data_IF_088664775647
#
_entry.id   IF_088664775647
#
_cell.length_a   1.000
_cell.length_b   1.000
_cell.length_c   1.000
_cell.angle_alpha   90.00
_cell.angle_beta   90.00
_cell.angle_gamma   90.00
#
_symmetry.space_group_name_H-M   'P 1'
#
loop_
_entity.id
_entity.type
_entity.pdbx_description
1 polymer ?
#
# COMPACT_ATOMS: atom_id res chain seq x y z
N UNK A 1 -13.20 -6.77 22.76
CA UNK A 1 -14.22 -5.98 21.82
C UNK A 1 -14.63 -6.60 20.89
N UNK A 2 -15.61 -6.43 20.54
CA UNK A 2 -16.41 -7.27 19.00
C UNK A 2 -16.10 -6.14 18.41
N UNK A 3 -15.26 -6.13 16.98
CA UNK A 3 -15.03 -5.35 15.82
C UNK A 3 -15.65 -5.70 14.22
N UNK A 4 -16.30 -4.60 13.87
CA UNK A 4 -16.31 -4.87 12.31
C UNK A 4 -15.03 -3.77 11.53
N UNK A 5 -14.78 -4.53 10.91
CA UNK A 5 -13.74 -4.17 9.73
C UNK A 5 -14.65 -3.68 8.41
N UNK A 6 -15.17 -2.87 7.66
CA UNK A 6 -15.73 -2.69 6.72
C UNK A 6 -14.49 -2.07 5.69
N UNK A 7 -14.70 -3.00 4.44
CA UNK A 7 -13.94 -2.79 3.19
C UNK A 7 -14.79 -2.29 2.18
N UNK A 8 -14.58 -1.43 1.20
CA UNK A 8 -15.43 -1.57 0.05
C UNK A 8 -15.14 -1.91 -1.40
N UNK A 9 -13.73 -2.54 -0.91
CA UNK A 9 -13.15 -3.38 -2.05
C UNK A 9 -13.29 -4.73 -2.23
N UNK A 10 -13.29 -5.47 -3.33
CA UNK A 10 -13.31 -7.20 -3.45
C UNK A 10 -12.09 -7.54 -2.65
N UNK A 11 -12.52 -8.17 -1.51
CA UNK A 11 -11.32 -8.95 -1.01
C UNK A 11 -10.61 -10.29 -1.53
N UNK A 12 -11.02 -10.58 -2.67
CA UNK A 12 -10.04 -11.92 -3.10
C UNK A 12 -9.39 -11.54 -4.11
N UNK A 13 -8.97 -9.84 -4.08
CA UNK A 13 -8.01 -9.44 -5.22
C UNK A 13 -6.97 -8.58 -4.24
N UNK A 14 -5.63 -9.38 -4.84
CA UNK A 14 -4.68 -8.11 -3.73
C UNK A 14 -4.89 -6.76 -3.56
N UNK A 15 -4.45 -6.40 -3.06
CA UNK A 15 -4.39 -4.68 -2.77
C UNK A 15 -4.11 -4.09 -1.95
N UNK A 16 -3.20 -2.47 -1.59
CA UNK A 16 -2.49 -2.14 -0.32
C UNK A 16 -3.84 -1.78 0.82
N UNK A 17 -5.01 -1.90 0.73
CA UNK A 17 -6.09 -1.58 1.55
C UNK A 17 -6.68 -2.86 2.14
N UNK A 18 -6.43 -3.86 0.89
CA UNK A 18 -6.75 -5.28 1.65
C UNK A 18 -5.58 -5.70 2.45
N UNK A 19 -4.63 -5.74 2.03
CA UNK A 19 -3.28 -6.18 2.86
C UNK A 19 -2.93 -5.22 4.70
N UNK A 20 -3.31 -4.30 4.08
CA UNK A 20 -3.76 -3.36 5.62
C UNK A 20 -4.76 -3.79 6.46
N UNK A 21 -6.20 -3.79 5.84
CA UNK A 21 -7.00 -4.81 6.66
C UNK A 21 -6.91 -6.41 7.55
N UNK A 22 -6.47 -6.97 6.36
CA UNK A 22 -5.90 -8.23 7.09
C UNK A 22 -4.94 -8.71 8.18
N UNK A 23 -3.73 -7.49 8.10
CA UNK A 23 -2.65 -7.46 9.27
C UNK A 23 -3.71 -6.94 10.13
N UNK A 24 -4.02 -5.75 9.84
CA UNK A 24 -4.59 -5.10 11.33
C UNK A 24 -5.41 -6.11 11.93
N UNK A 25 -6.46 -7.00 11.30
CA UNK A 25 -7.37 -8.04 11.64
C UNK A 25 -6.69 -9.03 12.42
N UNK A 26 -5.28 -9.63 11.89
CA UNK A 26 -4.42 -10.31 12.81
C UNK A 26 -4.08 -9.81 14.03
N UNK A 27 -3.78 -8.53 13.68
CA UNK A 27 -2.97 -8.30 15.11
C UNK A 27 -4.13 -7.78 16.23
N UNK A 28 -4.79 -7.65 15.73
CA UNK A 28 -6.11 -7.43 16.93
C UNK A 28 -6.94 -8.88 17.24
N UNK A 29 -7.04 -9.91 16.21
CA UNK A 29 -7.14 -10.99 16.96
C UNK A 29 -5.87 -11.41 18.19
N UNK A 30 -5.04 -11.21 17.96
CA UNK A 30 -4.19 -11.59 18.87
C UNK A 30 -3.73 -10.67 20.15
N UNK A 31 -4.56 -10.12 20.03
CA UNK A 31 -4.30 -8.86 21.13
C UNK A 31 -6.09 -9.28 21.82
N UNK A 32 -6.15 -10.38 21.51
CA UNK A 32 -7.65 -11.08 22.28
C UNK A 32 -9.07 -10.43 21.56
N UNK A 33 -9.42 -9.63 20.35
CA UNK A 33 -10.25 -8.97 20.25
C UNK A 33 -11.18 -10.04 19.04
N UNK A 34 -12.27 -9.95 19.20
CA UNK A 34 -13.47 -10.70 18.51
C UNK A 34 -13.59 -9.78 17.20
N UNK A 35 -13.07 -10.19 15.78
CA UNK A 35 -13.18 -9.47 14.33
C UNK A 35 -14.01 -10.25 13.57
N UNK A 36 -14.87 -9.20 12.81
CA UNK A 36 -15.58 -10.00 11.73
C UNK A 36 -14.77 -8.77 10.39
N UNK A 37 -14.74 -9.14 9.27
CA UNK A 37 -14.41 -8.44 8.04
C UNK A 37 -15.93 -8.44 7.08
N UNK A 38 -16.18 -7.50 6.83
CA UNK A 38 -17.09 -6.98 5.79
C UNK A 38 -16.85 -6.07 5.04
N UNK A 39 -16.82 -7.05 3.67
CA UNK A 39 -16.47 -6.81 2.62
C UNK A 39 -16.99 -7.44 1.02
N UNK A 40 -17.60 -6.74 0.05
CA UNK A 40 -17.55 -7.78 -1.17
C UNK A 40 -16.43 -8.85 -1.90
N UNK A 41 -16.76 -10.10 -2.20
CA UNK A 41 -16.38 -10.37 -2.73
C UNK A 41 -16.41 -11.34 -4.03
N UNK A 42 -15.76 -11.49 -4.84
CA UNK A 42 -15.75 -11.59 -6.46
C UNK A 42 -15.68 -13.63 -6.30
N UNK A 43 -14.74 -14.41 -5.33
CA UNK A 43 -15.11 -15.48 -5.10
C UNK A 43 -14.98 -15.71 -3.63
N UNK A 44 -15.05 -17.34 -3.22
CA UNK A 44 -14.39 -17.36 -1.83
C UNK A 44 -13.43 -17.35 -1.33
N UNK A 45 -13.51 -16.28 -0.13
CA UNK A 45 -12.05 -16.44 0.90
C UNK A 45 -12.18 -17.18 1.68
N UNK A 46 -11.52 -18.69 1.59
CA UNK A 46 -11.39 -19.12 2.50
C UNK A 46 -10.21 -19.26 3.81
N UNK A 47 -9.54 -18.48 3.89
CA UNK A 47 -8.36 -17.74 4.71
C UNK A 47 -8.82 -17.54 6.01
N UNK A 48 -9.78 -16.89 5.94
CA UNK A 48 -11.05 -16.03 6.81
C UNK A 48 -11.86 -16.61 7.45
N UNK A 49 -12.25 -18.10 7.05
CA UNK A 49 -13.45 -18.43 7.94
C UNK A 49 -14.64 -17.43 8.25
N UNK A 50 -14.92 -17.73 9.51
CA UNK A 50 -16.36 -17.35 10.01
C UNK A 50 -16.09 -16.22 10.13
N UNK A 51 -15.09 -15.38 10.25
CA UNK A 51 -14.69 -13.96 10.47
C UNK A 51 -14.69 -13.46 9.24
N UNK A 52 -14.99 -13.85 8.17
CA UNK A 52 -15.30 -13.04 6.58
C UNK A 52 -16.92 -13.03 6.32
N UNK A 53 -17.98 -11.92 5.80
CA UNK A 53 -18.54 -12.11 5.93
C UNK A 53 -18.89 -10.60 4.94
N UNK A 54 -19.33 -11.79 3.59
CA UNK A 54 -19.23 -11.55 2.23
C UNK A 54 -20.45 -10.81 1.80
N UNK A 55 -20.75 -9.38 1.58
CA UNK A 55 -21.76 -8.31 0.80
C UNK A 55 -21.26 -7.55 0.29
N UNK A 56 -22.36 -7.73 -0.75
CA UNK A 56 -22.18 -7.70 -2.56
C UNK A 56 -20.98 -8.36 -3.40
N UNK A 57 -21.61 -8.03 -4.47
CA UNK A 57 -20.87 -8.63 -5.74
C UNK A 57 -20.47 -7.16 -6.39
N UNK A 58 -18.67 -7.47 -6.45
CA UNK A 58 -18.07 -6.47 -7.00
C UNK A 58 -18.42 -6.37 -8.33
N UNK A 59 -18.34 -5.30 -8.84
CA UNK A 59 -17.23 -4.93 -10.44
C UNK A 59 -16.21 -4.17 -10.31
N UNK A 60 -15.61 -4.00 -11.56
CA UNK A 60 -14.69 -3.51 -11.88
C UNK A 60 -14.89 -1.63 -12.20
N UNK A 61 -14.69 -0.79 -11.51
CA UNK A 61 -14.77 0.39 -12.03
C UNK A 61 -13.43 1.38 -12.22
N UNK A 62 -13.49 1.74 -13.27
CA UNK A 62 -11.81 2.31 -13.19
C UNK A 62 -12.21 4.03 -12.86
N UNK A 63 -10.62 4.17 -11.95
CA UNK A 63 -10.52 5.36 -10.89
C UNK A 63 -9.26 5.69 -10.78
N UNK A 64 -8.90 6.66 -11.59
CA UNK A 64 -7.50 7.55 -11.35
C UNK A 64 -6.58 6.64 -11.97
N UNK A 65 -6.52 6.15 -13.17
CA UNK A 65 -5.39 5.53 -13.83
C UNK A 65 -5.09 3.99 -12.92
N UNK A 66 -6.28 2.96 -12.45
CA UNK A 66 -6.32 2.05 -11.34
C UNK A 66 -7.55 1.31 -11.53
N UNK A 67 -7.99 0.00 -11.22
CA UNK A 67 -9.12 -0.28 -11.12
C UNK A 67 -9.53 -0.50 -10.11
N UNK A 68 -10.70 -0.22 -9.18
CA UNK A 68 -11.14 -0.39 -8.72
C UNK A 68 -12.44 -0.90 -8.27
N UNK A 69 -12.25 -2.76 -7.68
CA UNK A 69 -13.37 -3.21 -7.72
C UNK A 69 -14.09 -3.24 -6.32
N UNK A 70 -15.20 -2.60 -6.56
CA UNK A 70 -16.46 -2.01 -5.81
C UNK A 70 -18.07 -2.71 -5.51
N UNK A 71 -18.82 -2.66 -4.96
CA UNK A 71 -20.14 -3.15 -5.36
C UNK A 71 -20.99 -2.01 -5.45
N UNK A 72 -21.81 -2.26 -6.42
CA UNK A 72 -22.60 -0.86 -6.55
C UNK A 72 -24.37 -1.11 -6.62
N UNK A 73 -24.15 -2.20 -6.45
CA UNK A 73 -25.56 -2.35 -5.51
C UNK A 73 -26.19 -1.56 -4.46
N UNK A 74 -27.18 -0.95 -4.88
CA UNK A 74 -28.04 -0.40 -3.73
C UNK A 74 -29.02 -0.95 -2.62
N UNK A 75 -28.83 -2.97 -3.28
CA UNK A 75 -30.16 -3.75 -2.13
C UNK A 75 -29.46 -3.85 -1.24
N UNK A 76 -28.27 -3.37 -0.57
CA UNK A 76 -27.92 -3.76 0.28
C UNK A 76 -27.97 -3.44 1.85
N UNK A 77 -29.15 -2.68 2.30
CA UNK A 77 -29.62 -1.97 3.31
C UNK A 77 -29.82 -3.32 4.19
N UNK A 78 -30.71 -4.06 3.74
CA UNK A 78 -31.73 -5.07 4.82
C UNK A 78 -30.77 -6.55 4.87
N UNK A 79 -29.83 -6.32 4.44
CA UNK A 79 -28.69 -7.53 4.76
C UNK A 79 -27.52 -6.89 5.68
N UNK A 80 -27.49 -6.05 5.17
CA UNK A 80 -26.37 -5.24 6.26
C UNK A 80 -26.85 -5.09 7.48
N UNK A 81 -28.46 -4.43 7.57
CA UNK A 81 -28.63 -4.20 8.84
C UNK A 81 -28.52 -5.77 9.68
N UNK A 82 -29.44 -6.61 9.23
CA UNK A 82 -29.23 -7.81 9.90
C UNK A 82 -27.77 -8.22 10.18
N UNK A 83 -26.74 -8.16 9.34
CA UNK A 83 -25.70 -8.33 10.22
C UNK A 83 -24.89 -7.54 11.16
N UNK A 84 -25.03 -5.99 11.43
CA UNK A 84 -25.50 -5.39 12.31
C UNK A 84 -25.99 -5.83 13.36
N UNK A 85 -27.26 -6.65 13.65
CA UNK A 85 -28.10 -6.83 14.35
C UNK A 85 -28.24 -8.33 15.24
N UNK A 86 -26.97 -8.60 14.48
CA UNK A 86 -26.68 -10.45 14.81
C UNK A 86 -25.46 -10.46 15.65
N UNK A 87 -24.74 -9.60 14.99
CA UNK A 87 -23.32 -9.68 15.49
C UNK A 87 -22.96 -8.66 16.59
N UNK A 88 -23.62 -7.92 16.50
CA UNK A 88 -24.35 -6.74 17.85
C UNK A 88 -21.99 -6.17 17.92
N UNK A 89 -21.84 -5.66 17.01
CA UNK A 89 -20.60 -4.85 17.04
C UNK A 89 -20.67 -3.68 18.35
N UNK A 90 -19.13 -3.71 18.81
CA UNK A 90 -18.76 -2.37 19.90
C UNK A 90 -18.61 -1.35 18.96
N UNK A 91 -17.53 -1.56 17.70
CA UNK A 91 -17.05 -0.83 16.88
C UNK A 91 -17.24 -0.88 15.71
N UNK A 92 -17.35 0.33 15.00
CA UNK A 92 -17.16 -0.25 13.19
C UNK A 92 -15.80 0.61 12.24
N UNK A 93 -14.98 -0.24 12.68
CA UNK A 93 -13.78 0.47 11.50
C UNK A 93 -14.16 0.10 9.82
N UNK A 94 -14.70 1.56 9.20
CA UNK A 94 -14.97 1.45 7.77
C UNK A 94 -13.27 2.24 7.33
N UNK A 95 -12.30 1.63 6.38
CA UNK A 95 -11.74 1.91 5.07
C UNK A 95 -11.95 2.27 4.01
N UNK A 96 -12.06 3.55 3.58
CA UNK A 96 -12.29 4.47 2.66
C UNK A 96 -14.13 4.51 2.74
N UNK A 97 -14.30 5.31 4.08
CA UNK A 97 -15.77 5.12 4.55
C UNK A 97 -16.84 6.12 3.79
N UNK A 98 -16.02 7.14 2.90
CA UNK A 98 -17.20 7.50 2.20
C UNK A 98 -16.88 6.62 0.52
N UNK A 99 -17.01 5.63 0.64
CA UNK A 99 -17.07 4.56 -0.65
C UNK A 99 -18.06 4.78 -0.98
N UNK A 100 -19.29 4.41 -2.15
CA UNK A 100 -20.57 4.18 -1.99
C UNK A 100 -21.14 2.92 -1.96
N UNK A 101 -22.36 2.79 -1.41
CA UNK A 101 -23.00 1.27 -1.26
C UNK A 101 -22.64 0.70 0.08
N UNK A 102 -21.60 0.00 0.38
CA UNK A 102 -21.23 -0.94 0.98
C UNK A 102 -20.66 0.09 2.41
N UNK A 103 -19.99 1.09 2.14
CA UNK A 103 -19.41 1.74 3.56
C UNK A 103 -20.26 2.55 4.28
N UNK A 104 -20.62 3.31 2.62
CA UNK A 104 -21.98 4.47 3.27
C UNK A 104 -23.01 4.05 3.83
N UNK A 105 -23.62 2.61 3.74
CA UNK A 105 -24.86 2.11 4.20
C UNK A 105 -24.53 1.93 5.11
N UNK A 106 -23.00 1.07 5.57
CA UNK A 106 -23.00 0.21 7.22
C UNK A 106 -23.04 1.79 7.76
N UNK A 107 -22.28 2.84 7.53
CA UNK A 107 -22.58 4.19 8.44
C UNK A 107 -23.38 4.87 8.23
N UNK A 108 -24.37 4.58 7.50
CA UNK A 108 -25.85 4.91 7.61
C UNK A 108 -26.58 4.23 8.76
N UNK A 109 -26.76 3.07 8.93
CA UNK A 109 -27.35 2.12 9.36
C UNK A 109 -26.48 1.83 11.12
N UNK A 110 -25.11 1.89 10.89
CA UNK A 110 -24.47 1.41 12.37
C UNK A 110 -25.27 2.70 13.55
N UNK A 111 -25.14 2.01 14.90
CA UNK A 111 -25.33 2.43 15.84
C UNK A 111 -24.94 2.59 17.25
N UNK A 112 -23.61 2.18 16.82
CA UNK A 112 -21.91 2.21 17.50
C UNK A 112 -21.05 3.09 16.87
N UNK A 113 -19.72 3.48 17.29
CA UNK A 113 -18.96 4.32 16.81
C UNK A 113 -18.24 3.98 15.61
N UNK A 114 -18.03 4.75 15.58
CA UNK A 114 -17.72 4.29 13.88
C UNK A 114 -15.95 5.04 13.19
N UNK A 115 -15.10 4.24 13.12
CA UNK A 115 -13.97 4.85 12.97
C UNK A 115 -13.33 4.40 11.13
N UNK A 116 -12.94 5.78 10.98
CA UNK A 116 -12.95 5.79 9.36
C UNK A 116 -11.21 6.04 8.84
N UNK A 117 -10.98 5.20 8.51
CA UNK A 117 -9.64 5.18 7.75
C UNK A 117 -9.45 5.40 6.17
N UNK A 118 -8.97 6.79 5.54
CA UNK A 118 -8.49 7.24 4.65
C UNK A 118 -7.11 7.06 3.94
N UNK A 119 -7.40 6.04 3.09
CA UNK A 119 -6.31 5.80 2.05
C UNK A 119 -5.43 6.45 1.24
N UNK A 120 -6.24 7.43 0.01
CA UNK A 120 -6.10 7.69 -1.06
C UNK A 120 -5.43 9.24 -0.89
N UNK A 121 -4.33 9.36 -1.19
CA UNK A 121 -3.95 10.68 -1.70
C UNK A 121 -3.65 11.31 -2.54
N UNK A 122 -4.52 11.04 -3.56
CA UNK A 122 -4.49 11.75 -4.80
C UNK A 122 -5.64 11.02 -6.03
N UNK A 123 -5.35 11.62 -7.21
CA UNK A 123 -6.85 11.37 -8.17
C UNK A 123 -8.11 12.39 -7.98
N UNK A 124 -9.07 11.51 -8.67
CA UNK A 124 -10.17 12.26 -8.57
C UNK A 124 -11.33 11.25 -7.69
N UNK A 125 -11.45 11.67 -5.91
CA UNK A 125 -12.17 10.81 -5.38
C UNK A 125 -13.52 10.95 -5.73
N UNK A 126 -14.01 10.08 -5.69
CA UNK A 126 -15.63 9.63 -5.64
C UNK A 126 -16.64 10.69 -5.46
N UNK A 127 -16.33 11.35 -4.25
CA UNK A 127 -17.06 12.32 -3.98
C UNK A 127 -16.63 14.04 -4.87
N UNK A 128 -15.17 14.27 -5.75
CA UNK A 128 -15.23 14.84 -6.82
C UNK A 128 -16.77 14.83 -7.67
N UNK A 129 -17.15 14.39 -7.84
CA UNK A 129 -17.84 13.70 -9.33
C UNK A 129 -19.43 14.08 -8.49
N UNK A 130 -19.59 14.37 -7.35
CA UNK A 130 -21.38 14.31 -6.81
C UNK A 130 -21.99 15.88 -7.15
N UNK A 131 -23.04 15.90 -7.50
CA UNK A 131 -24.39 17.11 -7.61
C UNK A 131 -23.55 17.36 -6.37
N UNK A 132 -24.46 18.90 -5.76
CA UNK A 132 -24.27 19.62 -4.78
C UNK A 132 -25.06 18.70 -3.76
N UNK A 133 -26.12 18.44 -3.95
CA UNK A 133 -26.79 17.67 -3.18
C UNK A 133 -25.73 16.39 -2.94
N UNK A 134 -25.41 15.24 -3.45
CA UNK A 134 -24.51 14.56 -3.22
C UNK A 134 -23.26 14.60 -2.38
N UNK A 135 -22.79 16.17 -2.40
CA UNK A 135 -21.80 16.05 -1.43
C UNK A 135 -22.34 16.57 -0.11
N UNK A 136 -23.47 17.58 0.23
CA UNK A 136 -24.46 17.37 1.36
C UNK A 136 -24.63 16.17 1.97
N UNK A 137 -24.84 15.33 1.13
CA UNK A 137 -25.20 13.81 1.96
C UNK A 137 -23.71 13.35 2.27
N UNK A 138 -22.77 13.07 1.64
CA UNK A 138 -21.91 12.85 2.14
C UNK A 138 -21.11 13.47 3.09
N UNK A 139 -21.33 14.82 3.40
CA UNK A 139 -20.96 15.48 4.38
C UNK A 139 -21.97 15.22 5.91
N UNK A 140 -23.19 14.70 5.59
CA UNK A 140 -23.91 13.87 6.67
C UNK A 140 -23.37 13.00 6.86
N UNK A 141 -23.27 12.43 6.03
CA UNK A 141 -22.25 10.42 6.79
C UNK A 141 -21.11 10.90 7.12
N UNK A 142 -19.81 11.88 6.61
CA UNK A 142 -18.65 11.99 7.20
C UNK A 142 -19.09 12.58 8.83
N UNK A 143 -20.29 13.36 9.55
CA UNK A 143 -20.26 13.83 10.79
C UNK A 143 -20.02 12.86 11.75
N UNK A 144 -20.94 11.28 11.35
CA UNK A 144 -21.04 9.98 11.81
C UNK A 144 -20.03 9.22 11.99
N UNK A 145 -18.37 9.72 11.56
CA UNK A 145 -17.42 9.53 12.27
C UNK A 145 -17.06 9.73 13.30
N UNK A 146 -17.07 9.09 13.93
CA UNK A 146 -16.66 9.84 15.69
C UNK A 146 -14.98 9.69 15.90
N UNK A 147 -14.37 9.59 14.91
CA UNK A 147 -12.99 9.18 14.74
C UNK A 147 -11.97 9.54 13.24
N UNK A 148 -11.26 9.65 13.14
CA UNK A 148 -11.12 10.11 11.62
C UNK A 148 -9.43 9.58 11.71
N UNK A 149 -8.98 8.56 10.51
CA UNK A 149 -7.69 8.46 10.72
C UNK A 149 -7.11 8.59 9.65
N UNK A 150 -5.92 8.70 9.03
CA UNK A 150 -5.33 8.70 7.53
C UNK A 150 -4.29 7.67 7.56
N UNK A 151 -3.60 7.14 6.74
CA UNK A 151 -2.44 6.42 6.49
C UNK A 151 -1.15 7.16 6.07
N UNK A 152 -1.01 8.48 5.74
CA UNK A 152 0.10 9.53 6.07
C UNK A 152 -0.77 11.17 5.89
N UNK A 153 0.39 11.47 6.02
CA UNK A 153 -0.12 13.25 5.92
C UNK A 153 -0.17 13.20 4.29
N UNK A 154 -0.15 12.80 3.09
CA UNK A 154 -0.54 12.92 2.09
C UNK A 154 -1.86 12.75 2.22
N UNK A 155 -2.62 11.83 2.36
CA UNK A 155 -3.54 11.08 2.50
C UNK A 155 -4.78 12.24 3.50
N UNK A 156 -4.19 12.82 4.50
CA UNK A 156 -5.13 13.38 5.40
C UNK A 156 -5.34 14.45 4.72
N UNK A 157 -4.03 15.58 4.23
CA UNK A 157 -3.94 16.97 3.08
C UNK A 157 -5.18 16.69 2.03
N UNK A 158 -5.09 14.98 1.70
CA UNK A 158 -5.98 15.30 0.55
C UNK A 158 -7.58 15.21 0.33
N UNK A 159 -7.54 14.10 2.18
CA UNK A 159 -8.96 14.27 2.57
C UNK A 159 -9.65 15.29 3.09
N UNK A 160 -8.52 16.09 3.64
CA UNK A 160 -9.17 17.38 4.34
C UNK A 160 -9.33 18.88 3.35
N UNK A 161 -9.18 18.62 1.89
CA UNK A 161 -9.46 19.59 0.91
C UNK A 161 -10.64 19.32 0.77
N UNK A 162 -11.34 18.55 1.33
CA UNK A 162 -13.30 17.90 0.85
C UNK A 162 -14.33 17.68 2.00
N UNK A 163 -13.72 17.51 3.39
CA UNK A 163 -14.00 17.32 4.55
C UNK A 163 -13.05 17.54 5.56
N UNK A 164 -12.83 19.52 5.93
CA UNK A 164 -12.12 19.69 6.70
C UNK A 164 -12.18 19.28 8.22
N UNK A 165 -11.23 18.36 8.67
CA UNK A 165 -11.55 18.32 10.20
C UNK A 165 -9.84 17.71 10.70
N UNK A 166 -10.52 17.33 11.99
CA UNK A 166 -8.82 16.94 12.85
C UNK A 166 -8.71 15.03 12.21
N UNK A 167 -7.43 14.95 11.77
CA UNK A 167 -7.27 13.33 11.78
C UNK A 167 -5.52 12.86 12.25
N UNK A 168 -6.02 11.42 12.72
CA UNK A 168 -5.04 10.63 13.54
C UNK A 168 -4.17 10.74 12.16
N UNK A 169 -2.87 10.68 12.10
CA UNK A 169 -2.21 10.02 11.33
C UNK A 169 -1.81 8.97 11.42
N UNK A 170 -1.77 7.64 11.35
CA UNK A 170 -1.38 6.40 11.18
C UNK A 170 -1.20 5.60 9.96
N UNK A 171 0.41 5.13 10.10
CA UNK A 171 0.69 4.64 9.03
C UNK A 171 0.09 3.19 8.51
N UNK A 172 0.30 2.96 7.18
CA UNK A 172 0.70 1.96 6.86
C UNK A 172 1.55 0.62 7.57
N UNK A 173 1.70 -0.58 8.09
CA UNK A 173 2.23 -1.38 8.67
C UNK A 173 2.80 -2.23 7.65
N UNK A 174 4.03 -2.65 8.34
CA UNK A 174 4.51 -4.14 7.41
C UNK A 174 5.12 -5.07 8.48
N UNK A 175 4.72 -6.30 8.35
CA UNK A 175 5.25 -7.53 8.86
C UNK A 175 6.28 -8.32 9.11
N UNK A 176 7.30 -7.30 9.95
CA UNK A 176 8.71 -7.79 10.11
C UNK A 176 8.73 -8.73 10.47
N UNK A 177 8.10 -10.12 10.83
CA UNK A 177 8.60 -11.38 10.90
C UNK A 177 8.37 -12.33 9.65
N UNK A 178 7.57 -11.19 8.59
CA UNK A 178 7.93 -12.17 7.36
C UNK A 178 8.76 -11.31 6.32
N UNK A 179 9.24 -10.09 6.45
CA UNK A 179 10.29 -8.94 6.06
C UNK A 179 11.48 -9.03 7.44
N UNK A 180 11.93 -9.35 7.50
CA UNK A 180 13.23 -9.72 8.39
C UNK A 180 14.53 -10.14 7.61
N UNK A 181 15.59 -9.47 8.07
CA UNK A 181 16.75 -8.98 7.72
C UNK A 181 17.77 -10.53 7.17
N UNK A 182 17.29 -11.28 8.05
CA UNK A 182 18.34 -12.62 7.57
C UNK A 182 17.30 -14.09 7.09
N UNK A 183 16.35 -13.18 5.93
CA UNK A 183 15.81 -14.09 4.60
C UNK A 183 16.94 -14.64 3.82
N UNK A 184 16.93 -15.63 3.74
CA UNK A 184 17.95 -16.08 2.45
C UNK A 184 17.66 -15.31 1.02
N UNK A 185 18.56 -14.85 0.23
CA UNK A 185 18.24 -14.33 -0.94
C UNK A 185 17.93 -15.39 -2.13
N UNK A 186 17.78 -14.76 -2.82
CA UNK A 186 17.91 -16.20 -4.39
C UNK A 186 19.29 -16.07 -4.82
N UNK A 187 19.45 -17.42 -4.65
CA UNK A 187 20.56 -18.10 -4.69
C UNK A 187 20.74 -17.74 -6.73
N UNK A 188 19.87 -17.88 -7.51
CA UNK A 188 20.31 -17.43 -8.84
C UNK A 188 20.34 -16.19 -9.22
N UNK A 189 20.34 -15.36 -8.22
CA UNK A 189 21.00 -13.82 -8.55
C UNK A 189 22.43 -13.77 -7.56
N UNK A 190 23.27 -14.61 -7.04
CA UNK A 190 23.99 -14.38 -6.54
C UNK A 190 25.98 -14.56 -7.02
N UNK A 191 25.45 -14.45 -8.24
CA UNK A 191 26.54 -14.39 -9.24
C UNK A 191 27.68 -13.45 -9.15
N UNK A 192 27.43 -12.57 -8.41
CA UNK A 192 28.69 -11.24 -8.30
C UNK A 192 27.66 -9.88 -9.03
N UNK A 193 27.65 -9.93 -9.56
CA UNK A 193 26.34 -8.51 -10.26
C UNK A 193 26.03 -7.96 -9.30
N UNK A 194 25.48 -6.48 -9.29
CA UNK A 194 24.75 -5.67 -8.77
C UNK A 194 23.38 -5.79 -8.54
N UNK A 195 22.60 -6.04 -7.91
CA UNK A 195 21.61 -6.16 -8.25
C UNK A 195 20.80 -5.32 -8.20
N UNK A 196 19.65 -4.29 -9.04
CA UNK A 196 18.95 -3.17 -8.56
C UNK A 196 17.41 -3.77 -9.00
N UNK A 197 16.42 -3.90 -8.20
CA UNK A 197 15.10 -3.90 -8.14
C UNK A 197 13.77 -3.50 -7.48
N UNK A 198 13.32 -3.45 -8.91
CA UNK A 198 12.17 -2.54 -8.56
C UNK A 198 10.96 -3.62 -8.54
N UNK A 199 9.66 -3.00 -7.69
CA UNK A 199 8.57 -3.92 -6.85
C UNK A 199 7.50 -3.50 -6.67
N UNK A 200 6.56 -3.94 -7.65
CA UNK A 200 5.00 -3.29 -7.98
C UNK A 200 4.57 -3.29 -8.84
N UNK A 201 3.26 -3.07 -8.95
CA UNK A 201 2.21 -3.29 -10.36
C UNK A 201 3.15 -2.94 -11.35
N UNK A 202 3.22 -3.26 -12.81
CA UNK A 202 3.80 -2.00 -13.57
C UNK A 202 2.53 -1.06 -14.43
N UNK A 203 2.55 -0.08 -13.60
CA UNK A 203 1.21 1.30 -13.65
C UNK A 203 2.44 1.96 -14.71
N UNK A 204 2.10 3.04 -14.89
CA UNK A 204 3.10 4.03 -15.60
C UNK A 204 3.30 5.36 -14.78
N UNK A 205 2.82 5.44 -13.58
CA UNK A 205 3.07 6.33 -12.66
C UNK A 205 3.90 5.90 -11.91
N UNK A 206 4.22 4.32 -11.60
CA UNK A 206 5.50 3.99 -11.14
C UNK A 206 6.93 4.09 -11.32
N UNK A 207 6.49 4.74 -12.75
CA UNK A 207 8.37 5.11 -13.14
C UNK A 207 9.18 4.63 -13.62
N UNK A 208 8.80 3.38 -14.04
CA UNK A 208 9.62 1.85 -15.15
C UNK A 208 10.24 2.57 -16.35
N UNK A 209 9.66 3.84 -16.17
CA UNK A 209 9.91 4.29 -17.79
C UNK A 209 11.30 5.00 -17.33
N UNK A 210 11.69 5.67 -16.62
CA UNK A 210 12.50 6.11 -16.19
C UNK A 210 14.05 5.45 -15.12
N UNK A 211 13.20 4.55 -14.81
CA UNK A 211 14.31 3.41 -14.34
C UNK A 211 14.82 3.02 -15.53
N UNK A 212 14.34 2.70 -16.54
CA UNK A 212 14.79 1.53 -17.65
C UNK A 212 15.91 2.80 -18.71
N UNK A 213 15.72 4.01 -18.53
CA UNK A 213 16.79 4.96 -18.85
C UNK A 213 17.51 5.42 -18.24
N UNK A 214 17.67 5.16 -16.57
CA UNK A 214 18.54 5.20 -15.68
C UNK A 214 19.56 4.05 -15.88
N UNK A 215 18.81 3.16 -15.61
CA UNK A 215 19.88 1.51 -15.58
C UNK A 215 19.98 1.42 -17.10
N UNK A 216 20.30 1.94 -18.09
CA UNK A 216 20.67 2.02 -19.29
C UNK A 216 22.45 2.73 -19.37
N UNK A 217 22.47 3.52 -18.60
CA UNK A 217 23.31 4.55 -18.47
C UNK A 217 23.84 4.08 -17.20
N UNK A 218 23.46 3.05 -15.84
CA UNK A 218 24.27 2.75 -15.22
C UNK A 218 24.79 0.80 -15.31
N UNK A 219 24.35 0.47 -16.56
CA UNK A 219 24.62 -0.40 -17.09
C UNK A 219 26.12 -0.48 -18.06
N UNK A 220 26.08 0.42 -18.55
CA UNK A 220 27.67 1.01 -19.53
C UNK A 220 28.66 1.86 -18.63
N UNK A 221 28.49 2.28 -17.10
CA UNK A 221 29.33 2.63 -16.09
C UNK A 221 29.73 1.20 -15.44
N UNK A 222 28.28 0.33 -14.88
CA UNK A 222 28.93 -0.66 -14.38
C UNK A 222 28.20 -1.93 -14.89
N UNK A 223 29.29 -2.62 -16.16
CA UNK A 223 28.96 -4.14 -16.96
C UNK A 223 28.24 -5.16 -15.99
N UNK A 224 29.03 -5.40 -14.80
CA UNK A 224 28.54 -6.64 -13.63
C UNK A 224 26.92 -5.67 -13.43
N UNK A 225 26.45 -5.66 -13.49
CA UNK A 225 25.08 -5.12 -12.84
C UNK A 225 23.96 -5.64 -13.75
N UNK A 226 22.41 -5.82 -12.79
CA UNK A 226 21.23 -6.47 -13.26
C UNK A 226 20.13 -5.87 -12.72
N UNK A 227 19.13 -5.22 -13.28
CA UNK A 227 18.00 -4.67 -13.03
C UNK A 227 17.03 -6.16 -12.91
N UNK A 228 16.41 -6.10 -11.86
CA UNK A 228 14.86 -7.11 -11.88
C UNK A 228 13.74 -6.80 -11.57
N UNK A 229 12.86 -6.91 -12.26
CA UNK A 229 11.58 -6.59 -12.36
C UNK A 229 10.67 -7.41 -11.67
N UNK A 230 10.13 -7.17 -10.91
CA UNK A 230 8.93 -7.63 -10.03
C UNK A 230 7.63 -7.50 -9.57
N UNK A 231 6.61 -8.05 -10.68
CA UNK A 231 5.29 -7.13 -10.45
C UNK A 231 4.24 -7.60 -11.48
N UNK A 232 2.95 -7.69 -11.29
CA UNK A 232 2.35 -7.81 -12.42
C UNK A 232 1.85 -6.76 -13.19
N UNK A 233 0.94 -7.18 -14.62
CA UNK A 233 0.89 -5.63 -15.64
C UNK A 233 1.44 -6.61 -16.65
N UNK A 234 0.57 -7.73 -17.42
CA UNK A 234 1.53 -8.36 -18.53
C UNK A 234 1.37 -7.62 -19.55
N UNK A 235 0.26 -6.35 -20.12
CA UNK A 235 0.47 -5.75 -21.04
C UNK A 235 1.46 -4.32 -21.18
N UNK A 236 1.76 -4.13 -20.39
CA UNK A 236 3.48 -3.07 -19.72
C UNK A 236 4.60 -4.05 -20.08
N UNK A 237 4.09 -4.97 -19.15
CA UNK A 237 5.19 -5.97 -18.94
C UNK A 237 5.77 -6.29 -20.79
N UNK A 238 4.78 -7.01 -21.46
CA UNK A 238 5.10 -6.78 -22.57
C UNK A 238 5.44 -5.95 -23.67
N UNK A 239 5.41 -4.90 -23.40
CA UNK A 239 5.37 -3.15 -23.65
C UNK A 239 6.91 -2.42 -23.29
N UNK A 240 7.19 -3.44 -22.00
CA UNK A 240 8.63 -2.87 -21.77
C UNK A 240 9.75 -3.76 -22.08
N UNK A 241 9.41 -5.11 -21.97
CA UNK A 241 10.17 -5.98 -22.89
C UNK A 241 10.56 -5.70 -24.60
N UNK A 242 9.76 -5.07 -25.23
CA UNK A 242 9.98 -4.76 -26.32
C UNK A 242 10.95 -4.02 -26.37
N UNK A 243 10.67 -2.95 -25.41
CA UNK A 243 11.45 -1.33 -25.35
C UNK A 243 12.85 -1.92 -25.05
N UNK A 244 13.07 -3.07 -24.19
CA UNK A 244 13.97 -3.35 -23.22
C UNK A 244 15.46 -4.14 -24.86
N UNK A 245 14.75 -4.95 -25.94
CA UNK A 245 15.14 -5.47 -26.89
C UNK A 245 15.54 -4.42 -28.01
N UNK A 246 14.77 -3.29 -28.30
CA UNK A 246 14.57 -2.58 -29.22
C UNK A 246 16.09 -1.66 -29.12
N UNK A 247 16.03 -1.23 -27.48
CA UNK A 247 17.32 -0.32 -27.11
C UNK A 247 18.54 -0.75 -26.54
N UNK A 248 18.72 -2.65 -26.80
CA UNK A 248 20.11 -2.62 -26.79
C UNK A 248 19.78 -3.33 -25.14
N UNK A 249 19.16 -3.24 -24.09
CA UNK A 249 19.19 -3.15 -22.65
C UNK A 249 19.63 -4.54 -21.83
N UNK A 250 20.55 -4.64 -21.27
CA UNK A 250 21.57 -5.70 -21.21
C UNK A 250 21.06 -6.56 -19.67
N UNK A 251 20.96 -7.48 -19.65
CA UNK A 251 20.64 -8.14 -17.83
C UNK A 251 19.71 -7.28 -17.20
N UNK A 252 18.73 -6.88 -17.97
CA UNK A 252 16.84 -6.95 -17.45
C UNK A 252 16.19 -8.51 -17.33
N UNK A 253 15.96 -8.66 -16.03
CA UNK A 253 14.81 -9.89 -15.28
C UNK A 253 13.69 -9.32 -15.29
N UNK A 254 12.65 -9.44 -16.17
CA UNK A 254 10.90 -9.25 -15.64
C UNK A 254 10.64 -10.91 -15.30
N UNK A 255 10.17 -10.93 -13.94
CA UNK A 255 10.11 -11.72 -13.04
C UNK A 255 8.26 -12.17 -13.68
N UNK A 256 7.20 -10.86 -13.00
CA UNK A 256 6.47 -10.84 -13.38
C UNK A 256 5.55 -11.13 -11.78
N UNK A 257 4.66 -11.87 -11.36
CA UNK A 257 3.20 -11.84 -10.40
C UNK A 257 4.46 -12.72 -9.82
N UNK A 258 5.38 -12.33 -8.10
CA UNK A 258 6.08 -12.87 -7.33
C UNK A 258 4.82 -13.37 -6.42
N UNK A 259 4.61 -14.32 -5.60
CA UNK A 259 3.79 -14.84 -4.34
C UNK A 259 4.39 -14.07 -3.09
N UNK A 260 3.43 -13.79 -2.06
CA UNK A 260 4.14 -13.01 -1.32
C UNK A 260 4.75 -14.11 0.18
N UNK A 261 5.02 -14.67 0.20
CA UNK A 261 6.20 -15.65 0.47
C UNK A 261 7.23 -15.89 0.31
N UNK A 262 7.48 -15.40 -1.32
CA UNK A 262 8.64 -14.97 -2.46
C UNK A 262 9.51 -13.63 -2.03
N UNK A 263 8.55 -12.54 -2.14
CA UNK A 263 8.25 -11.13 -1.72
C UNK A 263 9.97 -10.73 -1.02
N UNK A 264 10.16 -11.31 0.33
CA UNK A 264 11.24 -10.60 1.20
C UNK A 264 12.56 -11.25 0.94
N UNK A 265 12.51 -12.22 0.08
CA UNK A 265 13.64 -13.09 -0.94
C UNK A 265 14.59 -12.08 -2.12
N UNK A 266 13.14 -11.25 -2.79
CA UNK A 266 13.53 -10.50 -3.90
C UNK A 266 13.99 -9.50 -2.96
N UNK A 267 13.36 -8.60 -1.81
CA UNK A 267 13.68 -7.98 -0.97
C UNK A 267 15.44 -7.90 -0.67
N UNK A 268 15.79 -9.06 -0.57
CA UNK A 268 16.54 -9.38 0.11
C UNK A 268 17.73 -9.55 -0.90
N UNK A 269 17.77 -9.87 -2.12
CA UNK A 269 18.45 -9.87 -3.14
C UNK A 269 18.71 -8.54 -3.91
N UNK A 270 18.48 -8.07 -3.58
CA UNK A 270 18.54 -6.31 -3.85
C UNK A 270 19.91 -5.59 -3.12
N UNK A 271 20.88 -5.33 -4.18
CA UNK A 271 21.63 -4.33 -3.59
C UNK A 271 20.75 -3.06 -3.27
N UNK A 272 20.51 -2.70 -4.10
CA UNK A 272 19.65 -1.20 -4.18
C UNK A 272 18.17 -1.72 -4.72
N UNK A 273 17.04 -1.40 -3.63
CA UNK A 273 15.13 -0.74 -4.26
C UNK A 273 15.30 -0.07 -4.73
N UNK A 274 14.99 0.13 -5.81
CA UNK A 274 14.57 1.13 -7.01
C UNK A 274 13.06 1.88 -6.94
N UNK A 275 12.63 2.76 -6.40
CA UNK A 275 11.14 3.40 -6.22
C UNK A 275 11.09 4.41 -7.11
N UNK A 276 10.87 4.78 -8.55
CA UNK A 276 10.81 5.59 -9.31
C UNK A 276 9.32 6.17 -9.17
N UNK A 277 8.34 6.42 -8.72
CA UNK A 277 7.49 6.67 -9.02
C UNK A 277 7.34 8.32 -8.97
N UNK A 278 6.38 8.17 -10.09
CA UNK A 278 5.93 9.78 -10.81
C UNK A 278 4.77 10.69 -10.06
N UNK A 279 4.41 10.18 -9.30
CA UNK A 279 3.28 10.78 -7.90
C UNK A 279 2.36 9.61 -7.72
N UNK A 280 1.33 10.47 -7.00
CA UNK A 280 0.18 9.07 -6.07
C UNK A 280 0.07 8.47 -5.61
N UNK A 281 1.16 8.39 -4.85
CA UNK A 281 1.66 7.55 -3.64
C UNK A 281 1.42 8.06 -2.77
N UNK A 282 0.76 7.19 -1.75
CA UNK A 282 -0.25 7.36 -0.46
C UNK A 282 0.84 7.77 0.40
N UNK A 283 1.79 6.47 0.71
CA UNK A 283 2.77 5.87 1.31
C UNK A 283 4.05 5.18 1.22
N UNK A 284 3.54 4.10 0.65
CA UNK A 284 5.15 3.28 -0.40
C UNK A 284 5.43 2.50 0.91
N UNK A 285 4.28 1.19 1.00
CA UNK A 285 4.75 0.32 1.31
C UNK A 285 6.50 -0.33 1.14
N UNK A 286 6.25 -0.05 -0.28
CA UNK A 286 7.69 -1.10 -0.54
C UNK A 286 8.60 -0.62 -0.06
N UNK A 287 8.31 0.21 0.39
CA UNK A 287 9.95 1.28 1.13
C UNK A 287 10.09 0.70 2.33
N UNK A 288 9.19 0.91 3.18
CA UNK A 288 9.20 -0.34 4.55
C UNK A 288 9.45 -1.91 4.33
N UNK A 289 9.15 -1.99 3.04
CA UNK A 289 9.38 -3.68 3.08
C UNK A 289 11.31 -3.82 3.08
N UNK A 290 11.37 -3.07 2.15
CA UNK A 290 12.81 -2.91 1.72
C UNK A 290 13.42 -2.55 3.06
N UNK A 291 13.23 -1.31 3.71
CA UNK A 291 13.57 -1.10 5.02
C UNK A 291 14.07 -2.29 6.38
N UNK A 292 12.72 -2.93 6.45
CA UNK A 292 12.72 -3.94 7.08
C UNK A 292 13.65 -5.24 6.60
N UNK A 293 13.49 -5.26 5.86
CA UNK A 293 14.52 -6.81 5.02
C UNK A 293 16.50 -5.89 5.02
N UNK A 294 16.28 -4.80 5.62
CA UNK A 294 17.66 -4.18 5.89
C UNK A 294 18.45 -3.82 3.98
N UNK A 295 17.51 -3.43 3.14
CA UNK A 295 18.17 -3.06 1.94
C UNK A 295 18.52 -1.61 1.76
N UNK A 296 19.28 -0.99 1.03
CA UNK A 296 19.20 0.44 0.73
C UNK A 296 17.96 0.45 -0.85
N UNK A 297 17.41 1.92 -0.29
CA UNK A 297 16.71 2.34 -0.83
C UNK A 297 16.87 3.92 -2.21
N UNK A 298 16.82 3.75 -3.27
CA UNK A 298 16.56 5.04 -4.23
C UNK A 298 15.22 5.06 -4.76
N UNK A 299 14.38 6.48 -3.96
CA UNK A 299 13.17 6.76 -4.48
C UNK A 299 13.10 8.00 -4.93
N UNK A 300 11.91 8.23 -5.59
CA UNK A 300 11.34 9.73 -6.01
C UNK A 300 11.32 10.62 -4.63
N UNK A 301 11.67 11.91 -4.77
CA UNK A 301 11.01 12.70 -3.60
C UNK A 301 9.58 12.81 -3.95
N UNK A 302 8.80 12.24 -3.82
CA UNK A 302 7.37 12.06 -3.97
C UNK A 302 6.55 12.40 -2.46
N UNK A 303 5.43 12.98 -1.84
CA UNK A 303 4.82 13.24 -0.52
C UNK A 303 5.20 12.00 0.29
N UNK A 304 4.38 11.21 -0.51
CA UNK A 304 4.01 9.63 0.24
C UNK A 304 5.23 8.93 0.88
N UNK A 305 6.35 9.13 -0.32
CA UNK A 305 8.06 8.16 0.27
C UNK A 305 8.52 9.40 0.46
N UNK A 306 8.62 10.52 0.89
CA UNK A 306 9.29 11.45 1.78
C UNK A 306 8.79 11.60 3.30
N UNK A 307 7.33 11.07 3.58
CA UNK A 307 7.01 10.70 4.74
C UNK A 307 7.42 9.42 5.55
N UNK A 308 8.43 8.90 4.59
CA UNK A 308 9.00 7.56 5.27
C UNK A 308 9.96 7.18 4.93
N UNK A 309 10.88 7.85 3.88
CA UNK A 309 12.17 8.04 3.65
C UNK A 309 12.80 8.78 4.03
N UNK A 310 13.98 8.73 4.82
CA UNK A 310 15.15 10.27 5.24
C UNK A 310 15.82 10.23 4.32
N UNK A 311 16.31 11.34 3.33
CA UNK A 311 17.01 11.13 2.45
C UNK A 311 18.82 10.75 2.85
N UNK A 312 19.38 10.19 2.63
CA UNK A 312 20.90 9.84 3.20
C UNK A 312 20.90 9.36 4.70
N UNK A 313 19.70 8.91 5.30
CA UNK A 313 19.53 8.27 6.24
C UNK A 313 19.27 6.70 5.74
N UNK A 314 17.99 6.13 5.31
CA UNK A 314 17.80 4.92 4.89
C UNK A 314 17.59 4.49 3.54
N UNK A 315 17.97 5.68 2.84
CA UNK A 315 18.26 5.54 1.20
C UNK A 315 18.52 7.06 0.78
N UNK A 316 18.06 7.30 -1.03
CA UNK A 316 18.53 8.18 -1.57
C UNK A 316 16.83 8.82 -2.00
N UNK A 317 16.64 10.31 -1.91
CA UNK A 317 15.28 10.46 -3.11
C UNK A 317 16.02 11.45 -4.01
N UNK A 318 15.84 11.21 -4.52
CA UNK A 318 15.38 11.96 -6.25
C UNK A 318 14.41 12.90 -6.78
N UNK A 319 14.60 13.44 -7.74
CA UNK A 319 13.05 14.45 -7.93
C UNK A 319 12.41 13.43 -8.97
N UNK A 320 11.04 13.59 -8.87
CA UNK A 320 10.49 12.96 -9.62
C UNK A 320 10.73 13.07 -11.25
N UNK A 321 10.29 12.16 -12.01
CA UNK A 321 10.65 11.94 -13.66
C UNK A 321 12.10 12.87 -13.88
N UNK A 322 13.12 12.61 -12.90
CA UNK A 322 14.40 13.16 -13.63
C UNK A 322 15.37 12.05 -13.58
N UNK A 323 15.50 11.70 -15.05
CA UNK A 323 16.50 10.04 -14.81
C UNK A 323 18.01 10.62 -14.61
N UNK A 324 18.30 11.52 -15.02
CA UNK A 324 20.12 11.83 -14.42
C UNK A 324 20.63 11.68 -13.16
N UNK A 325 19.61 12.59 -11.98
CA UNK A 325 19.59 12.53 -10.63
C UNK A 325 19.57 10.92 -10.36
N UNK A 326 18.05 10.11 -10.84
CA UNK A 326 18.08 9.24 -10.56
C UNK A 326 19.30 8.39 -10.83
N UNK A 327 19.92 8.34 -11.74
CA UNK A 327 21.33 7.28 -13.01
C UNK A 327 22.38 7.77 -11.64
N UNK A 328 22.91 9.18 -11.06
CA UNK A 328 23.84 9.56 -10.23
C UNK A 328 22.77 8.98 -9.01
N UNK A 329 22.47 8.72 -8.61
CA UNK A 329 21.88 8.17 -7.26
C UNK A 329 22.13 6.89 -7.31
N UNK A 330 21.99 5.92 -8.17
CA UNK A 330 22.27 4.67 -8.07
C UNK A 330 23.79 4.45 -8.46
N UNK A 331 23.96 5.11 -8.99
CA UNK A 331 25.71 5.11 -9.40
C UNK A 331 26.26 5.21 -7.42
N UNK A 332 26.53 6.35 -7.57
CA UNK A 332 26.66 6.66 -6.04
C UNK A 332 26.73 5.43 -5.15
N UNK A 333 25.49 5.07 -5.32
CA UNK A 333 24.96 3.31 -4.03
C UNK A 333 25.73 1.95 -4.80
N UNK A 334 25.95 1.89 -6.33
CA UNK A 334 26.87 0.79 -6.33
C UNK A 334 28.30 0.84 -6.12
N UNK A 335 29.21 1.82 -6.44
CA UNK A 335 30.02 2.52 -5.88
C UNK A 335 30.57 1.66 -4.34
N UNK A 336 29.62 1.90 -3.60
CA UNK A 336 29.52 2.39 -1.99
C UNK A 336 28.50 1.45 -1.40
N UNK A 337 29.57 0.06 -1.22
CA UNK A 337 28.91 -0.84 -0.77
C UNK A 337 28.64 -0.78 0.86
N UNK A 338 29.75 -0.19 1.75
CA UNK A 338 29.45 0.23 2.85
C UNK A 338 28.27 1.07 3.32
N UNK A 339 28.52 2.26 2.61
CA UNK A 339 27.37 2.84 2.58
C UNK A 339 25.55 2.20 2.42
N UNK A 340 25.35 1.49 0.90
CA UNK A 340 24.34 0.89 1.20
C UNK A 340 23.75 -0.44 2.61
N UNK A 341 24.97 -0.89 3.26
CA UNK A 341 24.79 -1.82 4.23
C UNK A 341 24.55 -0.56 5.50
N UNK A 342 25.07 0.84 5.78
CA UNK A 342 24.79 1.53 6.42
C UNK A 342 23.72 2.29 6.86
N UNK A 343 22.99 1.97 5.22
CA UNK A 343 21.22 2.58 4.96
C UNK A 343 20.73 1.37 5.80
N UNK A 344 20.76 0.08 5.11
CA UNK A 344 20.05 -1.17 5.38
C UNK A 344 19.80 -0.78 6.78
N UNK A 345 20.82 -1.16 7.97
CA UNK A 345 20.93 -0.90 9.43
C UNK A 345 19.80 0.65 9.34
N UNK A 346 19.65 1.46 9.48
CA UNK A 346 18.97 2.42 9.70
C UNK A 346 17.59 2.11 9.16
N UNK A 347 17.30 1.37 7.98
CA UNK A 347 16.23 0.58 7.50
C UNK A 347 15.64 0.10 8.46
N UNK A 348 16.35 -0.96 8.70
CA UNK A 348 15.52 -1.97 9.91
C UNK A 348 15.16 -1.39 11.06
N UNK A 349 16.07 -0.43 11.84
CA UNK A 349 15.57 0.52 13.08
C UNK A 349 14.35 0.97 12.36
N UNK A 350 14.24 2.17 11.33
CA UNK A 350 13.39 2.87 11.14
C UNK A 350 11.82 1.84 10.63
N UNK A 351 11.94 0.42 10.17
CA UNK A 351 10.91 -0.03 9.71
C UNK A 351 9.89 -0.65 10.97
N UNK A 352 11.00 -1.04 11.90
CA UNK A 352 10.29 -1.50 13.46
C UNK A 352 9.19 -0.23 13.82
N UNK A 353 9.40 0.67 13.67
CA UNK A 353 8.44 1.81 14.36
C UNK A 353 7.11 1.50 13.19
N UNK A 354 6.82 0.94 12.27
CA UNK A 354 5.97 0.55 11.15
C UNK A 354 5.70 -0.74 11.46
N UNK A 355 6.09 -1.72 12.51
CA UNK A 355 5.49 -3.17 12.47
C UNK A 355 4.10 -3.26 12.34
N UNK A 356 3.20 -3.96 12.20
CA UNK A 356 1.58 -3.86 12.43
C UNK A 356 1.39 -4.32 14.08
N UNK A 357 2.44 -4.30 14.83
CA UNK A 357 1.88 -4.77 16.12
C UNK A 357 1.90 -3.04 16.60
N UNK A 358 2.90 -2.18 16.54
CA UNK A 358 2.63 -0.88 16.73
C UNK A 358 1.66 -0.25 16.14
N UNK A 359 1.23 -0.16 14.95
CA UNK A 359 0.16 0.18 13.90
C UNK A 359 -1.17 -0.17 15.12
N UNK A 360 -1.20 -1.53 15.44
CA UNK A 360 -2.34 -2.09 15.73
C UNK A 360 -2.46 -1.65 17.24
N UNK A 361 -1.63 -1.43 18.12
CA UNK A 361 -1.82 -0.77 19.19
C UNK A 361 -2.47 1.07 19.00
N UNK A 362 -1.89 1.66 18.13
CA UNK A 362 -2.33 3.14 17.96
C UNK A 362 -3.51 2.92 17.43
N UNK A 363 -4.30 2.29 16.46
CA UNK A 363 -5.25 1.85 16.39
C UNK A 363 -6.53 1.14 17.55
N UNK A 364 -5.84 0.80 18.35
CA UNK A 364 -6.31 0.38 19.62
C UNK A 364 -6.71 1.42 20.73
N UNK A 365 -5.58 2.24 20.62
CA UNK A 365 -6.16 3.82 21.41
C UNK A 365 -7.26 4.72 20.81
N UNK A 366 -7.43 4.40 19.69
CA UNK A 366 -7.95 5.29 19.24
C UNK A 366 -9.94 4.53 19.14
N UNK A 367 -9.69 3.41 19.19
CA UNK A 367 -11.09 2.31 20.26
C UNK A 367 -10.90 2.98 21.02
N UNK A 368 -10.26 3.07 21.99
CA UNK A 368 -10.32 3.18 23.23
C UNK A 368 -10.89 4.62 23.54
N UNK A 369 -10.98 5.32 22.99
CA UNK A 369 -11.23 6.87 22.88
C UNK A 369 -12.83 7.00 22.66
N UNK A 370 -12.81 6.31 21.58
CA UNK A 370 -14.52 6.76 21.24
C UNK A 370 -15.35 5.68 21.96
N UNK A 371 -14.87 4.98 23.19
CA UNK A 371 -15.51 4.09 23.84
C UNK A 371 -15.75 4.73 25.56
N UNK A 372 -15.24 5.82 25.75
CA UNK A 372 -15.14 6.27 26.63
C UNK A 372 -16.35 7.27 26.59
#
# INVERSE_FOLDING_TARGET
MKIALVSPYDFAYPGGVLNHITNLEQQLVKMGHDLKIIAPASKAVSTLGERFIPIGSPRPVPVSGSVARITLSPWLSSRIKRVLEREKFEIVHLHEPLMPMLCTTVLRLSSVPNIGTFHASGGKPWYDFGTPIGKLVLKKWFHKLDYKIAVSRPAMEYVNKFFPDEYTIIPNGVDTGHFRPDVAPLEEYLDGKLNIVFIGRLEKRKGLDYLLKAYQQVKRTVPESRLIIVGPGERLRKKYQKRVARDGIEDVVFIGYANYGDLPRYYKTADIICCPATGWESFGIVLIEAMAVGTAVVASNISGYASVLTHGAEGLLVPPKDTPALTEALLSLADDKPRRQQMGQKGIFTAQQYSWENVAKRVLDCYQKVLR
#
